data_IF_739681370580
#
_entry.id   IF_739681370580
#
_cell.length_a   1.000
_cell.length_b   1.000
_cell.length_c   1.000
_cell.angle_alpha   90.00
_cell.angle_beta   90.00
_cell.angle_gamma   90.00
#
_symmetry.space_group_name_H-M   'P 1'
#
loop_
_entity.id
_entity.type
_entity.pdbx_description
1 polymer ?
#
# COMPACT_ATOMS: atom_id res chain seq x y z
N UNK A 1 16.89 -11.74 -8.32
CA UNK A 1 17.34 -10.90 -7.83
C UNK A 1 17.03 -9.75 -6.34
N UNK A 2 17.09 -9.79 -5.77
CA UNK A 2 16.66 -8.86 -4.97
C UNK A 2 17.11 -7.47 -5.00
N UNK A 3 16.30 -6.38 -5.11
CA UNK A 3 16.55 -5.21 -5.11
C UNK A 3 16.42 -4.59 -4.11
N UNK A 4 17.11 -3.64 -3.47
CA UNK A 4 17.00 -2.82 -2.29
C UNK A 4 16.67 -1.96 -2.47
N UNK A 5 15.67 -0.85 -2.61
CA UNK A 5 15.61 0.68 -2.68
C UNK A 5 15.23 1.37 -1.40
N UNK A 6 16.06 2.66 -1.51
CA UNK A 6 15.34 3.68 -0.39
C UNK A 6 14.17 4.55 -1.25
N UNK A 7 12.89 4.78 -0.55
CA UNK A 7 12.10 5.53 -1.14
C UNK A 7 11.61 6.66 0.15
N UNK A 8 12.49 7.56 0.20
CA UNK A 8 12.21 8.72 1.45
C UNK A 8 10.52 9.40 1.29
N UNK A 9 10.41 9.67 -0.17
CA UNK A 9 9.04 10.48 0.13
C UNK A 9 8.14 9.61 0.59
N UNK A 10 8.08 8.09 0.67
CA UNK A 10 7.35 6.91 1.22
C UNK A 10 7.62 6.67 2.74
N UNK A 11 8.96 6.87 3.02
CA UNK A 11 9.14 6.64 4.49
C UNK A 11 9.55 5.28 4.60
N UNK A 12 9.70 4.37 3.42
CA UNK A 12 10.44 3.51 3.70
C UNK A 12 11.30 2.91 3.16
N UNK A 13 12.00 2.06 3.42
CA UNK A 13 12.94 0.83 2.45
C UNK A 13 12.31 -0.14 1.85
N UNK A 14 12.37 -0.52 0.84
CA UNK A 14 11.31 -1.66 0.24
C UNK A 14 12.88 -2.52 -0.24
N UNK A 15 12.39 -4.20 -0.21
CA UNK A 15 13.03 -5.01 -1.35
C UNK A 15 12.22 -5.95 -1.75
N UNK A 16 12.24 -5.44 -3.01
CA UNK A 16 11.34 -6.02 -4.03
C UNK A 16 11.91 -7.86 -4.37
N UNK A 17 11.01 -8.69 -4.06
CA UNK A 17 10.79 -10.68 -4.15
C UNK A 17 10.04 -10.71 -5.68
N UNK A 18 10.21 -10.66 -6.59
CA UNK A 18 10.13 -11.22 -8.19
C UNK A 18 9.57 -12.53 -8.08
N UNK A 19 7.98 -12.70 -7.71
CA UNK A 19 7.71 -14.82 -8.07
C UNK A 19 6.95 -14.67 -9.42
N UNK A 20 7.40 -14.30 -10.71
CA UNK A 20 7.27 -14.24 -12.03
C UNK A 20 5.79 -13.52 -12.48
N UNK A 21 4.90 -13.99 -11.22
CA UNK A 21 3.34 -13.24 -11.55
C UNK A 21 2.95 -12.25 -10.59
N UNK A 22 3.40 -12.15 -9.68
CA UNK A 22 3.31 -10.98 -8.77
C UNK A 22 4.91 -10.85 -8.09
N UNK A 23 4.38 -9.87 -6.93
CA UNK A 23 6.15 -9.30 -6.01
C UNK A 23 5.71 -9.19 -4.59
N UNK A 24 6.69 -9.62 -3.86
CA UNK A 24 6.49 -9.36 -2.58
C UNK A 24 7.54 -8.10 -1.78
N UNK A 25 6.95 -7.19 -1.40
CA UNK A 25 7.41 -6.00 -0.79
C UNK A 25 7.90 -6.41 0.27
N UNK A 26 8.86 -6.02 0.78
CA UNK A 26 9.31 -6.24 2.23
C UNK A 26 10.05 -4.54 2.54
N UNK A 27 9.30 -4.27 3.12
CA UNK A 27 9.00 -2.77 3.66
C UNK A 27 9.97 -2.59 5.33
N UNK A 28 11.14 -1.42 5.24
CA UNK A 28 11.51 -1.27 6.81
C UNK A 28 11.16 0.00 6.81
N UNK A 29 11.21 0.48 7.73
CA UNK A 29 11.10 2.09 8.08
C UNK A 29 12.40 3.04 7.93
N UNK A 30 11.78 4.41 6.87
CA UNK A 30 13.18 5.33 6.82
C UNK A 30 12.72 6.13 7.39
N UNK A 31 13.44 6.30 8.64
CA UNK A 31 12.72 8.04 8.78
C UNK A 31 12.21 8.08 10.14
N UNK A 32 11.77 8.43 11.18
CA UNK A 32 10.90 8.60 12.30
C UNK A 32 9.60 9.16 12.24
N UNK A 33 9.21 9.12 11.05
CA UNK A 33 7.76 9.01 10.58
C UNK A 33 7.41 8.19 9.38
N UNK A 34 7.94 7.35 9.58
CA UNK A 34 7.97 5.71 8.61
C UNK A 34 6.04 5.53 8.61
N UNK A 35 5.66 5.63 7.57
CA UNK A 35 4.15 4.80 7.76
C UNK A 35 3.48 3.72 8.74
N UNK A 36 4.89 2.99 8.07
CA UNK A 36 4.55 1.47 9.02
C UNK A 36 5.38 1.51 10.61
N UNK A 37 5.93 2.79 10.74
CA UNK A 37 6.39 2.07 12.10
C UNK A 37 5.42 1.77 13.69
N UNK A 38 4.45 2.36 13.84
CA UNK A 38 3.17 1.99 14.82
C UNK A 38 2.36 0.41 14.36
N UNK A 39 2.79 0.01 13.23
CA UNK A 39 2.76 -1.43 12.63
C UNK A 39 3.84 -2.33 13.32
N UNK A 40 4.82 -2.07 13.05
CA UNK A 40 6.07 -2.61 13.43
C UNK A 40 5.85 -2.58 15.39
N UNK A 41 5.75 -1.40 15.81
CA UNK A 41 5.46 -1.75 17.21
C UNK A 41 4.97 -2.22 17.56
N UNK A 42 3.29 -2.68 17.24
CA UNK A 42 2.90 -3.76 17.81
C UNK A 42 3.16 -5.12 17.03
N UNK A 43 3.55 -5.47 16.02
CA UNK A 43 3.92 -6.63 15.38
C UNK A 43 5.64 -6.78 15.38
N UNK A 44 6.51 -7.21 16.77
CA UNK A 44 7.85 -6.69 16.78
C UNK A 44 8.78 -7.46 15.75
N UNK A 45 7.67 -8.95 15.67
CA UNK A 45 8.57 -9.84 14.09
C UNK A 45 8.10 -9.63 13.38
N UNK A 46 7.25 -8.69 12.85
CA UNK A 46 6.58 -8.55 11.95
C UNK A 46 5.58 -9.04 10.99
N UNK A 47 5.16 -8.67 9.90
CA UNK A 47 3.78 -9.33 9.35
C UNK A 47 3.26 -8.73 7.90
N UNK A 48 2.29 -9.43 7.33
CA UNK A 48 1.71 -8.79 6.23
C UNK A 48 0.46 -7.87 6.47
N UNK A 49 1.63 -6.59 6.01
CA UNK A 49 0.64 -5.23 5.71
C UNK A 49 -0.35 -4.57 5.29
N UNK A 50 -0.14 -5.02 3.79
CA UNK A 50 -1.42 -4.85 3.11
C UNK A 50 -1.65 -5.30 1.95
N UNK A 51 -2.21 -5.40 0.98
CA UNK A 51 -2.12 -6.29 -0.61
C UNK A 51 -2.34 -4.80 -1.45
N UNK A 52 -2.02 -4.74 -2.66
CA UNK A 52 -2.14 -4.11 -3.75
C UNK A 52 -2.55 -4.35 -5.12
N UNK A 53 -3.86 -3.75 -5.30
CA UNK A 53 -4.30 -4.46 -6.65
C UNK A 53 -4.38 -3.42 -7.71
N UNK A 54 -4.22 -3.61 -9.17
CA UNK A 54 -3.88 -3.07 -10.43
C UNK A 54 -5.65 -2.89 -10.57
N UNK A 55 -5.57 -1.42 -11.02
CA UNK A 55 -7.48 -0.92 -11.37
C UNK A 55 -7.16 -0.44 -12.89
N UNK A 56 -7.58 -0.48 -14.06
CA UNK A 56 -7.61 0.20 -14.87
C UNK A 56 -7.75 1.91 -15.16
N UNK A 57 -8.64 2.43 -13.80
CA UNK A 57 -8.37 3.89 -14.33
C UNK A 57 -8.96 3.89 -12.36
N UNK A 58 -7.89 4.88 -11.45
CA UNK A 58 -8.12 4.54 -10.42
C UNK A 58 -9.43 5.65 -9.87
N UNK A 59 -9.87 6.96 -10.80
CA UNK A 59 -10.34 8.09 -10.20
C UNK A 59 -12.18 7.40 -10.18
N UNK A 60 -12.54 6.20 -11.09
CA UNK A 60 -13.36 5.64 -11.25
C UNK A 60 -13.76 4.39 -10.66
N UNK A 61 -12.63 3.54 -10.43
CA UNK A 61 -12.54 2.82 -9.40
C UNK A 61 -12.83 3.33 -7.83
N UNK A 62 -12.26 4.24 -7.52
CA UNK A 62 -12.55 5.00 -6.11
C UNK A 62 -13.94 5.35 -6.03
N UNK A 63 -14.25 6.49 -6.91
CA UNK A 63 -15.88 6.49 -7.37
C UNK A 63 -16.98 5.01 -6.97
N UNK A 64 -16.39 4.48 -7.46
CA UNK A 64 -17.40 3.21 -7.89
C UNK A 64 -17.06 2.63 -6.19
N UNK A 65 -16.10 2.62 -5.56
CA UNK A 65 -15.84 1.28 -4.54
C UNK A 65 -16.71 2.67 -3.21
N UNK A 66 -16.72 4.06 -3.16
CA UNK A 66 -16.89 4.78 -2.33
C UNK A 66 -18.85 4.97 -2.63
N UNK A 67 -19.25 4.93 -4.10
CA UNK A 67 -20.94 4.93 -4.10
C UNK A 67 -21.14 3.48 -3.47
N UNK A 68 -20.11 2.27 -3.23
CA UNK A 68 -20.75 1.05 -2.95
C UNK A 68 -20.61 0.99 -1.09
N UNK A 69 -20.42 1.86 -0.58
CA UNK A 69 -19.74 2.41 0.85
C UNK A 69 -18.58 2.14 1.44
N UNK A 70 -17.89 1.65 0.78
CA UNK A 70 -16.37 1.21 0.64
C UNK A 70 -15.48 2.22 1.85
N UNK A 71 -15.09 2.23 2.88
CA UNK A 71 -14.02 3.59 3.74
C UNK A 71 -13.04 3.61 2.88
N UNK A 72 -12.52 4.74 2.23
CA UNK A 72 -10.91 5.07 1.93
C UNK A 72 -10.47 6.21 3.04
N UNK A 73 -9.18 6.02 2.93
CA UNK A 73 -8.16 6.39 4.00
C UNK A 73 -7.73 7.61 3.48
N UNK A 74 -8.33 8.15 2.47
CA UNK A 74 -8.06 9.78 1.69
C UNK A 74 -9.19 9.92 1.16
N UNK A 75 -9.12 11.18 0.70
CA UNK A 75 -10.31 12.02 0.26
C UNK A 75 -9.89 11.66 -1.84
N UNK A 76 -8.66 11.84 -1.89
CA UNK A 76 -8.13 11.25 -3.39
C UNK A 76 -7.16 10.49 -3.75
N UNK A 77 -7.35 10.00 -4.74
CA UNK A 77 -5.61 8.99 -4.92
C UNK A 77 -4.30 9.88 -4.49
N UNK A 78 -3.15 9.39 -4.31
CA UNK A 78 -2.18 9.90 -3.86
C UNK A 78 -1.24 9.54 -4.70
N UNK A 79 0.33 9.75 -4.96
CA UNK A 79 1.04 8.75 -5.81
C UNK A 79 1.30 7.81 -4.48
N UNK A 80 1.73 6.94 -5.47
CA UNK A 80 2.51 5.32 -4.40
C UNK A 80 3.94 5.42 -4.85
N UNK A 81 4.50 3.99 -4.21
CA UNK A 81 5.85 4.17 -4.62
C UNK A 81 6.09 3.77 -5.77
N UNK A 82 5.50 3.19 -6.26
CA UNK A 82 5.89 2.90 -8.09
C UNK A 82 5.25 4.62 -8.87
N UNK A 83 5.53 5.68 -8.51
CA UNK A 83 4.76 6.61 -9.28
C UNK A 83 4.02 6.71 -9.63
N UNK A 84 2.46 5.74 -9.51
CA UNK A 84 1.64 5.90 -9.97
C UNK A 84 0.05 6.47 -9.10
N UNK A 85 -1.07 6.83 -9.25
CA UNK A 85 -2.02 7.11 -8.43
C UNK A 85 -2.60 5.66 -7.56
N UNK A 86 -2.56 5.52 -6.20
CA UNK A 86 -2.92 4.65 -5.76
C UNK A 86 -3.83 5.28 -4.88
N UNK A 87 -5.05 4.12 -4.30
CA UNK A 87 -5.98 4.42 -2.67
C UNK A 87 -5.76 3.35 -1.85
N UNK A 88 -6.08 3.73 -0.31
CA UNK A 88 -5.92 2.58 0.64
C UNK A 88 -7.81 2.78 1.10
N UNK A 89 -8.08 1.07 1.23
CA UNK A 89 -8.83 1.10 1.55
C UNK A 89 -9.21 0.46 3.06
N UNK A 90 -10.13 1.19 4.20
CA UNK A 90 -9.92 0.92 5.03
C UNK A 90 -10.10 -0.25 5.82
N UNK A 91 -9.17 -1.15 6.30
CA UNK A 91 -9.84 -2.65 6.97
C UNK A 91 -11.18 -2.67 7.66
N UNK A 92 -11.58 -1.89 8.03
CA UNK A 92 -13.10 -1.98 8.32
C UNK A 92 -14.04 -2.22 7.17
N UNK A 93 -13.67 -2.41 5.90
CA UNK A 93 -14.86 -2.33 4.96
C UNK A 93 -13.91 -3.80 3.75
N UNK A 94 -13.02 -4.39 4.21
CA UNK A 94 -12.18 -5.13 3.47
C UNK A 94 -11.81 -6.37 4.24
N UNK A 95 -12.86 -6.93 5.44
CA UNK A 95 -12.69 -7.76 6.46
C UNK A 95 -10.78 -7.99 7.13
N UNK A 96 -11.25 -6.72 8.19
CA UNK A 96 -9.17 -6.75 8.06
C UNK A 96 -8.13 -6.77 7.69
N UNK A 97 -8.45 -6.69 6.25
CA UNK A 97 -6.95 -6.40 5.68
C UNK A 97 -7.08 -4.94 4.47
N UNK A 98 -5.62 -4.52 5.31
CA UNK A 98 -5.69 -3.11 4.30
C UNK A 98 -5.52 -3.65 3.14
N UNK A 99 -6.31 -2.67 1.84
CA UNK A 99 -6.40 -2.94 0.64
C UNK A 99 -5.84 -1.65 0.14
N UNK A 100 -4.36 -1.57 -1.16
CA UNK A 100 -4.36 -0.94 -1.94
C UNK A 100 -4.51 -0.64 -3.49
N UNK A 101 -5.50 -0.31 -4.20
CA UNK A 101 -5.52 -0.12 -5.25
C UNK A 101 -4.70 1.02 -5.69
N UNK A 102 -4.28 0.55 -6.71
CA UNK A 102 -2.80 1.51 -7.46
C UNK A 102 -3.65 1.55 -9.07
N UNK A 103 -3.36 2.42 -9.74
CA UNK A 103 -3.42 2.72 -11.16
C UNK A 103 -2.46 1.46 -12.17
N UNK A 104 -3.33 0.49 -12.99
CA UNK A 104 -2.59 -0.06 -13.59
C UNK A 104 -1.89 0.96 -14.81
#
# INVERSE_FOLDING_TARGET
MFVLQDIPTHGVTTVFVELGNTKIELLHPLGAKSPIAGFLEKNTAGGMHHICLEVDNIEKAVATLKSKGIKCLGEKPSIGAHGKPVMFLHPKSCNGVLIEVEQA
#
